data_IF_369557128349
#
_entry.id   IF_369557128349
#
_cell.length_a   1.000
_cell.length_b   1.000
_cell.length_c   1.000
_cell.angle_alpha   90.00
_cell.angle_beta   90.00
_cell.angle_gamma   90.00
#
_symmetry.space_group_name_H-M   'P 1'
#
loop_
_entity.id
_entity.type
_entity.pdbx_description
1 polymer ?
#
# COMPACT_ATOMS: atom_id res chain seq x y z
N UNK A 1 -4.28 -19.50 -20.39
CA UNK A 1 -3.15 -19.10 -19.36
C UNK A 1 -1.75 -19.48 -20.55
N UNK A 2 -1.07 -17.85 -20.47
CA UNK A 2 0.00 -18.36 -21.11
C UNK A 2 1.48 -19.22 -20.38
N UNK A 3 1.71 -20.04 -21.71
CA UNK A 3 2.84 -21.09 -21.32
C UNK A 3 4.17 -20.61 -21.44
N UNK A 4 4.97 -21.34 -20.38
CA UNK A 4 6.30 -21.03 -20.84
C UNK A 4 6.85 -22.19 -22.33
N UNK A 5 7.79 -21.31 -23.01
CA UNK A 5 7.82 -21.63 -24.27
C UNK A 5 9.54 -22.07 -24.26
N UNK A 6 10.43 -20.79 -23.55
CA UNK A 6 12.16 -21.24 -23.17
C UNK A 6 12.38 -22.82 -23.33
N UNK A 7 13.34 -23.05 -23.53
CA UNK A 7 13.64 -24.77 -22.43
C UNK A 7 13.91 -24.33 -21.59
N UNK A 8 13.64 -23.69 -20.75
CA UNK A 8 13.94 -23.61 -18.98
C UNK A 8 12.17 -23.48 -18.52
N UNK A 9 10.93 -24.22 -19.24
CA UNK A 9 10.20 -24.14 -19.51
C UNK A 9 9.74 -25.05 -18.09
N UNK A 10 10.26 -26.32 -17.85
CA UNK A 10 9.97 -27.36 -16.71
C UNK A 10 10.19 -26.28 -15.44
N UNK A 11 11.30 -26.10 -15.53
CA UNK A 11 12.34 -25.15 -14.31
C UNK A 11 11.80 -24.13 -14.04
N UNK A 12 11.00 -23.13 -14.70
CA UNK A 12 9.93 -22.32 -14.29
C UNK A 12 8.48 -22.69 -13.90
N UNK A 13 7.82 -24.20 -14.28
CA UNK A 13 6.85 -24.34 -13.66
C UNK A 13 7.43 -24.85 -12.18
N UNK A 14 8.30 -25.75 -12.82
CA UNK A 14 8.68 -26.62 -10.95
C UNK A 14 8.85 -25.49 -9.78
N UNK A 15 9.54 -24.29 -10.37
CA UNK A 15 10.10 -23.00 -9.26
C UNK A 15 8.92 -22.42 -8.86
N UNK A 16 7.59 -22.39 -9.52
CA UNK A 16 6.47 -21.75 -9.39
C UNK A 16 5.57 -22.77 -8.64
N UNK A 17 5.41 -23.95 -8.70
CA UNK A 17 5.05 -25.10 -7.52
C UNK A 17 5.47 -25.30 -6.60
N UNK A 18 6.56 -25.19 -6.07
CA UNK A 18 7.42 -25.12 -4.70
C UNK A 18 6.91 -23.74 -4.12
N UNK A 19 7.07 -22.71 -5.31
CA UNK A 19 6.71 -21.34 -4.37
C UNK A 19 5.60 -21.27 -3.71
N UNK A 20 4.51 -22.25 -4.24
CA UNK A 20 3.13 -22.32 -3.90
C UNK A 20 2.87 -22.80 -2.43
N UNK A 21 2.22 -22.22 -1.90
CA UNK A 21 1.90 -22.44 -0.54
C UNK A 21 3.43 -21.43 0.61
N UNK A 22 4.11 -20.81 0.33
CA UNK A 22 5.60 -20.39 0.59
C UNK A 22 5.24 -19.01 0.17
N UNK A 23 4.48 -18.29 -0.40
CA UNK A 23 4.63 -17.14 -1.22
C UNK A 23 2.79 -16.93 -1.24
N UNK A 24 2.41 -15.67 -0.82
CA UNK A 24 0.76 -15.56 -0.90
C UNK A 24 0.54 -15.37 -2.95
N UNK A 25 -0.75 -15.50 -2.99
CA UNK A 25 -1.09 -15.43 -4.36
C UNK A 25 -1.39 -14.53 -5.43
N UNK A 26 -1.16 -13.52 -4.60
CA UNK A 26 -1.16 -12.03 -5.32
C UNK A 26 0.57 -12.42 -5.65
N UNK A 27 1.49 -12.53 -4.35
CA UNK A 27 3.22 -12.66 -5.04
C UNK A 27 3.51 -13.92 -6.04
N UNK A 28 2.15 -15.14 -6.39
CA UNK A 28 2.72 -15.78 -6.79
C UNK A 28 2.51 -15.23 -8.38
N UNK A 29 1.32 -15.06 -8.93
CA UNK A 29 0.51 -14.35 -9.64
C UNK A 29 2.04 -13.36 -10.57
N UNK A 30 2.31 -12.38 -9.38
CA UNK A 30 3.63 -11.30 -10.05
C UNK A 30 4.37 -11.86 -10.16
N UNK A 31 5.17 -12.92 -9.83
CA UNK A 31 6.21 -13.99 -10.06
C UNK A 31 6.01 -14.58 -11.22
N UNK A 32 5.05 -14.91 -11.51
CA UNK A 32 4.45 -15.57 -12.90
C UNK A 32 4.74 -14.54 -13.94
N UNK A 33 4.16 -13.91 -13.90
CA UNK A 33 4.11 -12.79 -14.79
C UNK A 33 5.07 -12.33 -15.08
N UNK A 34 6.24 -11.90 -14.29
CA UNK A 34 7.62 -11.42 -14.55
C UNK A 34 8.48 -12.36 -15.39
N UNK A 35 8.43 -13.98 -14.65
CA UNK A 35 9.01 -14.79 -15.54
C UNK A 35 8.62 -15.12 -16.76
N UNK A 36 7.44 -14.82 -17.16
CA UNK A 36 7.07 -15.14 -18.37
C UNK A 36 7.27 -14.02 -19.22
N UNK A 37 7.88 -12.58 -18.97
CA UNK A 37 8.30 -11.62 -19.25
C UNK A 37 9.59 -11.95 -19.73
N UNK A 38 10.19 -12.70 -18.97
CA UNK A 38 11.54 -13.25 -19.49
C UNK A 38 11.87 -14.64 -20.10
N UNK A 39 11.24 -15.35 -20.08
CA UNK A 39 10.93 -16.74 -20.87
C UNK A 39 11.07 -16.34 -21.81
N UNK A 40 9.72 -15.03 -22.43
CA UNK A 40 9.72 -14.75 -23.75
C UNK A 40 10.61 -14.51 -24.42
N UNK A 41 11.26 -13.32 -24.16
CA UNK A 41 12.72 -13.28 -24.15
C UNK A 41 13.87 -14.46 -24.52
N UNK A 42 13.79 -15.08 -23.86
CA UNK A 42 14.66 -16.64 -23.92
C UNK A 42 14.34 -17.73 -25.12
N UNK A 43 12.95 -17.48 -25.10
CA UNK A 43 12.26 -18.29 -26.42
C UNK A 43 12.70 -17.33 -27.76
N UNK A 44 12.12 -16.00 -27.66
CA UNK A 44 12.87 -15.46 -29.23
C UNK A 44 14.14 -15.17 -29.76
N UNK A 45 14.96 -15.69 -28.77
CA UNK A 45 16.49 -15.70 -28.92
C UNK A 45 17.15 -16.93 -29.20
N UNK A 46 16.16 -17.99 -28.71
CA UNK A 46 16.31 -19.40 -29.26
C UNK A 46 17.79 -19.45 -27.87
N UNK A 47 18.17 -19.31 -26.88
CA UNK A 47 18.94 -19.32 -25.76
C UNK A 47 18.70 -20.63 -24.79
N UNK A 48 19.54 -21.38 -25.34
CA UNK A 48 19.76 -22.61 -24.51
C UNK A 48 20.62 -22.29 -22.96
N UNK A 49 20.96 -21.10 -22.71
CA UNK A 49 21.88 -21.10 -21.24
C UNK A 49 21.05 -19.32 -21.05
N UNK A 50 21.48 -18.51 -19.54
CA UNK A 50 21.01 -17.76 -19.02
C UNK A 50 22.31 -16.98 -18.95
N UNK A 51 22.86 -16.32 -20.15
CA UNK A 51 23.45 -15.30 -20.06
C UNK A 51 23.62 -13.88 -19.28
N UNK A 52 24.96 -13.78 -19.04
CA UNK A 52 24.89 -11.65 -18.69
C UNK A 52 24.02 -10.98 -20.00
N UNK A 53 24.73 -11.15 -21.12
CA UNK A 53 23.93 -10.78 -22.48
C UNK A 53 22.63 -10.79 -22.07
N UNK A 54 21.61 -11.76 -22.43
CA UNK A 54 20.59 -12.08 -22.18
C UNK A 54 19.77 -11.41 -21.10
N UNK A 55 20.40 -11.43 -19.81
CA UNK A 55 19.29 -10.81 -18.60
C UNK A 55 19.70 -9.31 -19.08
N UNK A 56 20.85 -8.37 -19.56
CA UNK A 56 20.91 -7.22 -19.30
C UNK A 56 20.21 -6.74 -20.64
N UNK A 57 20.19 -7.50 -21.73
CA UNK A 57 18.86 -7.41 -22.39
C UNK A 57 17.61 -7.04 -21.68
N UNK A 58 17.43 -7.86 -21.02
CA UNK A 58 16.05 -7.91 -20.28
C UNK A 58 15.43 -6.66 -19.68
N UNK A 59 16.70 -6.87 -18.80
CA UNK A 59 16.57 -5.06 -17.80
C UNK A 59 16.66 -4.32 -19.12
N UNK A 60 17.92 -4.01 -19.45
CA UNK A 60 17.20 -2.62 -20.43
C UNK A 60 16.31 -2.56 -20.97
N UNK A 61 15.28 -3.51 -21.93
CA UNK A 61 14.05 -3.44 -22.15
C UNK A 61 13.34 -2.66 -21.48
N UNK A 62 12.86 -3.26 -19.94
CA UNK A 62 12.74 -2.98 -18.78
C UNK A 62 12.81 -1.39 -18.67
N UNK A 63 14.03 -1.16 -18.56
CA UNK A 63 14.02 0.64 -17.88
C UNK A 63 13.57 1.40 -19.34
N UNK A 64 13.14 0.97 -20.31
CA UNK A 64 12.38 1.92 -21.39
C UNK A 64 11.50 2.39 -21.23
N UNK A 65 10.60 1.27 -20.17
CA UNK A 65 9.15 1.40 -20.15
C UNK A 65 8.42 1.91 -18.48
N UNK A 66 9.51 1.46 -17.45
CA UNK A 66 9.31 1.18 -16.00
C UNK A 66 10.18 2.01 -15.02
N UNK A 67 10.15 2.35 -13.85
CA UNK A 67 10.90 3.45 -13.09
C UNK A 67 11.99 2.48 -12.92
N UNK A 68 13.19 2.56 -12.14
CA UNK A 68 14.23 2.41 -11.95
C UNK A 68 13.82 0.85 -10.29
N UNK A 69 13.27 1.67 -9.69
CA UNK A 69 12.67 1.15 -8.60
C UNK A 69 11.74 -0.53 -8.87
N UNK A 70 10.84 -0.08 -10.31
CA UNK A 70 9.85 -0.98 -10.70
C UNK A 70 11.05 -2.29 -11.06
N UNK A 71 11.59 -1.69 -12.12
CA UNK A 71 12.82 -2.57 -12.44
C UNK A 71 13.86 -3.45 -11.93
N UNK A 72 14.11 -2.77 -10.64
CA UNK A 72 14.94 -3.63 -9.72
C UNK A 72 14.23 -4.54 -8.93
N UNK A 73 12.88 -4.48 -8.18
CA UNK A 73 12.34 -5.25 -7.86
C UNK A 73 11.49 -6.40 -8.68
N UNK A 74 11.66 -6.39 -10.07
CA UNK A 74 11.54 -7.03 -11.12
C UNK A 74 12.73 -8.06 -11.03
N UNK A 75 13.79 -7.38 -11.25
CA UNK A 75 15.15 -8.04 -10.67
C UNK A 75 15.13 -8.90 -9.60
N UNK A 76 14.48 -8.49 -8.60
CA UNK A 76 14.75 -9.25 -7.21
C UNK A 76 13.87 -10.96 -7.42
N UNK A 77 12.99 -10.52 -8.35
CA UNK A 77 12.24 -11.96 -8.49
C UNK A 77 12.90 -12.42 -9.53
N UNK A 78 12.94 -12.47 -10.43
CA UNK A 78 14.02 -13.24 -11.47
C UNK A 78 15.20 -13.58 -10.97
N UNK A 79 16.19 -12.74 -9.94
CA UNK A 79 16.80 -13.46 -8.80
C UNK A 79 16.77 -14.70 -8.35
N UNK A 80 15.64 -14.80 -7.70
CA UNK A 80 14.91 -15.61 -7.11
C UNK A 80 15.03 -16.95 -7.94
N UNK A 81 14.08 -16.84 -9.15
CA UNK A 81 14.36 -18.11 -10.03
C UNK A 81 15.96 -18.68 -10.15
N UNK A 82 16.93 -17.62 -10.51
CA UNK A 82 18.33 -17.85 -10.87
C UNK A 82 19.09 -18.37 -9.78
N UNK A 83 18.71 -18.63 -8.44
CA UNK A 83 19.33 -18.95 -7.42
C UNK A 83 18.70 -20.55 -7.48
N UNK A 84 17.81 -20.58 -7.71
CA UNK A 84 16.93 -21.79 -7.83
C UNK A 84 17.65 -23.16 -8.90
N UNK A 85 17.53 -22.33 -9.88
CA UNK A 85 18.25 -22.89 -11.11
C UNK A 85 19.92 -23.09 -10.79
N UNK A 86 20.55 -21.81 -9.94
CA UNK A 86 21.90 -22.70 -9.37
C UNK A 86 22.24 -23.59 -7.99
N UNK A 87 20.60 -23.80 -7.44
CA UNK A 87 20.95 -24.86 -6.76
C UNK A 87 20.66 -26.05 -7.71
N UNK A 88 19.84 -26.15 -8.59
CA UNK A 88 19.68 -27.68 -9.73
C UNK A 88 21.20 -27.78 -10.73
N UNK A 89 22.11 -26.98 -10.47
CA UNK A 89 22.95 -27.19 -10.99
C UNK A 89 23.35 -26.40 -12.50
N UNK A 90 22.37 -25.17 -12.92
CA UNK A 90 22.80 -24.85 -13.60
C UNK A 90 23.38 -23.51 -13.62
N UNK A 91 24.66 -23.59 -14.47
CA UNK A 91 25.07 -22.27 -14.75
C UNK A 91 24.68 -21.01 -15.42
N UNK A 92 24.48 -19.76 -14.56
CA UNK A 92 23.42 -18.98 -14.91
C UNK A 92 24.04 -17.38 -14.47
N UNK A 93 23.86 -16.64 -15.16
CA UNK A 93 24.25 -15.16 -14.41
C UNK A 93 23.81 -14.56 -13.87
N UNK A 94 24.25 -14.11 -12.40
CA UNK A 94 23.20 -13.24 -11.60
C UNK A 94 23.29 -12.11 -11.49
N UNK A 95 22.34 -10.78 -12.28
CA UNK A 95 22.55 -9.71 -12.19
C UNK A 95 22.40 -9.09 -10.79
N UNK A 96 23.01 -7.74 -10.62
CA UNK A 96 22.91 -6.51 -9.96
C UNK A 96 21.80 -6.49 -10.11
N UNK A 97 20.33 -6.03 -8.50
CA UNK A 97 19.74 -4.90 -9.11
C UNK A 97 19.91 -3.53 -8.86
N UNK A 98 19.16 -2.85 -10.27
CA UNK A 98 19.38 -1.30 -10.24
C UNK A 98 19.36 -0.84 -9.45
N UNK A 99 20.72 0.33 -8.65
CA UNK A 99 19.90 1.61 -7.72
C UNK A 99 18.88 2.39 -8.03
N UNK A 100 18.47 2.43 -7.20
CA UNK A 100 17.47 2.96 -6.65
C UNK A 100 17.45 4.37 -5.88
N UNK A 101 17.36 5.60 -6.07
CA UNK A 101 16.95 6.40 -4.90
C UNK A 101 15.40 6.72 -4.84
N UNK A 102 15.75 6.50 -3.28
CA UNK A 102 14.49 6.50 -2.64
C UNK A 102 13.66 8.23 -1.99
N UNK A 103 13.40 9.11 -3.25
CA UNK A 103 13.39 10.14 -3.53
C UNK A 103 11.87 10.18 -3.51
N UNK A 104 10.39 9.30 -3.41
CA UNK A 104 9.56 9.09 -2.84
C UNK A 104 9.28 10.25 -1.91
N UNK A 105 8.44 11.11 -2.12
CA UNK A 105 7.20 12.31 -1.50
C UNK A 105 6.03 11.94 -1.56
N UNK A 106 5.37 11.39 -0.30
CA UNK A 106 4.10 11.07 -1.07
C UNK A 106 2.51 12.45 -0.55
N UNK A 107 1.86 12.38 -1.97
CA UNK A 107 1.14 13.92 -1.30
C UNK A 107 0.18 13.36 0.09
N UNK A 108 0.50 14.20 0.80
CA UNK A 108 -0.50 14.28 1.48
C UNK A 108 -1.16 15.52 2.35
N UNK A 109 -2.75 15.33 1.95
CA UNK A 109 -3.87 15.99 2.11
C UNK A 109 -3.82 17.29 3.48
N UNK A 110 -4.24 17.98 2.91
CA UNK A 110 -4.25 19.57 3.89
C UNK A 110 -5.96 19.22 4.60
N UNK A 111 -6.46 19.65 5.98
CA UNK A 111 -7.59 19.45 6.56
C UNK A 111 -8.57 19.85 5.75
N UNK A 112 -8.64 21.01 4.94
CA UNK A 112 -9.37 21.54 4.50
C UNK A 112 -9.72 20.34 2.78
N UNK A 113 -8.73 20.28 2.06
CA UNK A 113 -8.41 19.10 0.98
C UNK A 113 -9.48 17.81 1.52
N UNK A 114 -9.10 17.71 2.90
CA UNK A 114 -10.10 16.25 3.42
C UNK A 114 -11.37 16.15 3.49
N UNK A 115 -11.67 17.40 4.58
CA UNK A 115 -13.11 18.15 4.64
C UNK A 115 -13.61 18.24 3.07
N UNK A 116 -13.54 18.90 1.70
CA UNK A 116 -13.89 19.11 0.06
C UNK A 116 -13.61 17.15 0.19
N UNK A 117 -13.00 16.53 0.27
CA UNK A 117 -12.96 15.01 -0.19
C UNK A 117 -14.32 14.86 0.20
N UNK A 118 -14.27 14.57 1.36
CA UNK A 118 -15.05 13.76 2.22
C UNK A 118 -16.96 13.99 1.82
N UNK A 119 -17.32 15.49 2.04
CA UNK A 119 -18.12 16.52 1.37
C UNK A 119 -18.51 16.35 -0.20
N UNK A 120 -18.09 15.97 -0.88
CA UNK A 120 -18.28 15.53 -2.13
C UNK A 120 -18.30 14.24 -2.22
N UNK A 121 -17.99 13.40 -1.63
CA UNK A 121 -18.31 11.52 -1.44
C UNK A 121 -19.20 11.60 -1.00
N UNK A 122 -19.69 12.45 -0.17
CA UNK A 122 -21.44 12.09 0.61
C UNK A 122 -22.43 12.58 -0.24
N UNK A 123 -22.44 13.29 -1.04
CA UNK A 123 -22.55 14.58 -2.11
C UNK A 123 -23.50 13.56 -3.00
N UNK A 124 -22.61 12.08 -3.21
CA UNK A 124 -22.47 10.68 -4.50
C UNK A 124 -23.84 9.95 -3.79
N UNK A 125 -24.12 9.86 -2.70
CA UNK A 125 -25.12 8.77 -2.43
C UNK A 125 -26.90 9.43 -2.62
N UNK A 126 -26.70 10.96 -2.44
CA UNK A 126 -28.19 11.67 -3.02
C UNK A 126 -28.54 11.53 -4.65
N UNK A 127 -26.90 11.63 -5.66
CA UNK A 127 -27.35 11.70 -6.47
C UNK A 127 -27.93 10.64 -7.41
N UNK A 128 -27.30 9.48 -7.11
CA UNK A 128 -27.86 8.15 -8.30
C UNK A 128 -28.91 7.60 -7.10
N UNK A 129 -29.73 7.29 -8.37
CA UNK A 129 -31.04 6.34 -8.32
C UNK A 129 -30.82 4.69 -8.18
N UNK A 130 -30.11 4.61 -9.20
CA UNK A 130 -29.85 3.08 -9.36
C UNK A 130 -29.19 2.40 -8.12
N UNK A 131 -29.73 1.64 -8.02
CA UNK A 131 -29.50 0.75 -6.58
C UNK A 131 -27.82 0.30 -6.59
N UNK A 132 -27.25 0.22 -7.42
CA UNK A 132 -25.96 -0.94 -7.59
C UNK A 132 -24.64 1.01 -7.17
N UNK A 133 -25.23 1.74 -8.26
CA UNK A 133 -24.76 2.92 -7.64
C UNK A 133 -24.30 3.37 -6.52
N UNK A 134 -25.78 3.44 -5.78
CA UNK A 134 -26.01 3.82 -4.61
C UNK A 134 -24.95 3.24 -3.73
N UNK A 135 -25.64 1.92 -4.03
CA UNK A 135 -24.52 1.08 -2.90
C UNK A 135 -23.38 1.03 -2.96
N UNK A 136 -22.53 1.12 -4.16
CA UNK A 136 -21.25 1.85 -4.13
C UNK A 136 -20.77 2.81 -3.63
N UNK A 137 -21.97 4.41 -3.77
CA UNK A 137 -21.65 5.00 -3.06
C UNK A 137 -21.16 5.48 -1.60
N UNK A 138 -22.53 4.65 -0.96
CA UNK A 138 -22.43 4.44 0.09
C UNK A 138 -20.95 3.67 0.84
N UNK A 139 -20.68 2.31 0.16
CA UNK A 139 -18.85 1.56 0.65
C UNK A 139 -17.89 2.68 0.63
N UNK A 140 -18.14 3.67 -0.44
CA UNK A 140 -17.08 4.63 -0.95
C UNK A 140 -16.56 5.55 0.31
N UNK A 141 -18.07 6.08 0.47
CA UNK A 141 -18.11 7.24 1.79
C UNK A 141 -17.78 6.50 3.07
N UNK A 142 -18.14 5.26 3.16
CA UNK A 142 -17.75 4.52 4.66
C UNK A 142 -15.64 4.24 4.38
N UNK A 143 -15.82 3.50 3.17
CA UNK A 143 -13.97 3.38 3.17
C UNK A 143 -13.34 4.65 3.29
N UNK A 144 -13.27 5.61 2.78
CA UNK A 144 -12.97 7.10 3.05
C UNK A 144 -12.34 7.10 4.61
N UNK A 145 -13.66 7.25 5.28
CA UNK A 145 -13.88 7.21 7.00
C UNK A 145 -12.55 6.10 7.68
N UNK A 146 -12.72 4.98 7.05
CA UNK A 146 -12.48 3.94 8.05
C UNK A 146 -10.66 4.30 7.49
N UNK A 147 -10.33 4.42 6.10
CA UNK A 147 -8.94 5.02 5.81
C UNK A 147 -8.36 6.24 6.71
N UNK A 148 -9.47 6.64 6.59
CA UNK A 148 -8.66 8.63 7.52
C UNK A 148 -8.59 8.24 9.02
N UNK A 149 -9.99 7.24 9.78
CA UNK A 149 -10.17 7.32 11.15
C UNK A 149 -9.19 6.27 11.73
N UNK A 150 -8.76 5.10 10.89
CA UNK A 150 -7.87 3.83 11.58
C UNK A 150 -6.32 3.64 10.68
N UNK A 151 -6.04 4.16 9.14
CA UNK A 151 -4.71 4.54 8.58
C UNK A 151 -4.79 2.79 8.06
N UNK A 152 -5.71 2.36 7.86
CA UNK A 152 -5.63 0.96 7.27
C UNK A 152 -5.05 1.12 5.82
N UNK A 153 -3.98 -0.16 5.38
CA UNK A 153 -4.06 -0.39 4.30
C UNK A 153 -5.52 -0.51 3.23
N UNK A 154 -5.38 0.09 1.73
CA UNK A 154 -6.83 -0.41 1.43
C UNK A 154 -7.16 -1.29 1.34
N UNK A 155 -6.46 -2.46 1.10
CA UNK A 155 -7.07 -4.03 0.86
C UNK A 155 -7.32 -4.52 2.37
N UNK A 156 -7.34 -3.90 3.57
CA UNK A 156 -7.40 -4.16 5.37
C UNK A 156 -9.03 -4.17 5.37
N UNK A 157 -9.54 -3.34 5.04
CA UNK A 157 -10.94 -3.48 5.27
C UNK A 157 -11.71 -4.07 4.24
N UNK A 158 -11.63 -4.03 2.66
CA UNK A 158 -11.89 -4.53 1.60
C UNK A 158 -11.60 -6.81 2.25
N UNK A 159 -11.01 -6.69 2.72
CA UNK A 159 -10.68 -8.37 3.61
C UNK A 159 -11.50 -8.66 4.32
N UNK A 160 -11.93 -7.40 4.97
CA UNK A 160 -12.87 -7.18 6.53
C UNK A 160 -14.21 -7.92 6.45
N UNK A 161 -14.43 -8.72 7.07
CA UNK A 161 -16.04 -9.20 7.25
C UNK A 161 -16.89 -8.89 8.76
N UNK A 162 -18.14 -8.80 8.13
CA UNK A 162 -18.42 -8.54 9.57
C UNK A 162 -18.46 -8.89 10.95
N UNK A 163 -18.13 -10.12 10.90
CA UNK A 163 -17.95 -10.67 12.33
C UNK A 163 -16.66 -10.41 12.69
N UNK A 164 -15.84 -9.74 11.90
CA UNK A 164 -14.57 -8.99 12.50
C UNK A 164 -14.52 -7.89 13.03
N UNK A 165 -16.00 -7.30 13.26
CA UNK A 165 -16.20 -6.11 14.01
C UNK A 165 -16.73 -6.16 15.29
N UNK A 166 -16.45 -5.63 16.70
CA UNK A 166 -16.90 -5.71 17.84
C UNK A 166 -17.37 -4.04 18.10
N UNK A 167 -18.81 -4.22 17.89
CA UNK A 167 -19.55 -2.66 17.50
C UNK A 167 -19.57 -2.33 19.13
N UNK A 168 -19.73 -3.11 20.09
CA UNK A 168 -19.53 -2.69 21.53
C UNK A 168 -18.41 -2.09 22.08
N UNK A 169 -17.27 -2.54 21.94
CA UNK A 169 -15.64 -2.43 22.25
C UNK A 169 -15.25 -1.30 21.30
N UNK A 170 -16.21 -1.29 20.10
CA UNK A 170 -15.07 -0.05 19.15
C UNK A 170 -14.11 -0.76 18.53
N UNK A 171 -14.06 -2.09 18.34
CA UNK A 171 -12.69 -2.25 17.53
C UNK A 171 -12.85 -3.50 16.43
N UNK A 172 -12.36 -3.27 15.17
CA UNK A 172 -12.42 -4.20 14.33
C UNK A 172 -10.66 -5.10 14.18
N UNK A 173 -10.77 -6.41 13.85
CA UNK A 173 -9.68 -7.38 13.83
C UNK A 173 -9.41 -7.53 12.31
N UNK A 174 -8.47 -7.23 11.99
CA UNK A 174 -7.45 -7.55 10.50
C UNK A 174 -6.38 -9.01 10.76
N UNK A 175 -7.67 -9.79 10.22
CA UNK A 175 -6.81 -10.81 10.04
C UNK A 175 -5.62 -10.95 9.03
N UNK A 176 -6.17 -10.23 7.86
CA UNK A 176 -4.77 -10.32 6.47
C UNK A 176 -3.97 -9.15 6.31
N UNK A 177 -3.45 -9.05 7.36
CA UNK A 177 -2.42 -7.88 6.96
C UNK A 177 -1.28 -8.54 6.18
N UNK A 178 -0.51 -7.43 5.70
CA UNK A 178 0.95 -7.88 5.00
C UNK A 178 1.65 -8.71 6.02
N UNK A 179 2.54 -10.14 5.42
CA UNK A 179 2.91 -10.92 6.37
C UNK A 179 2.06 -11.72 7.55
N UNK A 180 0.81 -12.13 7.27
CA UNK A 180 -0.09 -12.78 7.97
C UNK A 180 -0.40 -12.36 9.59
N UNK A 181 -0.04 -11.36 9.81
CA UNK A 181 -0.34 -10.70 11.08
C UNK A 181 -1.35 -10.45 11.55
N UNK A 182 -2.36 -10.87 12.20
CA UNK A 182 -3.28 -10.04 12.61
C UNK A 182 -2.85 -9.04 13.60
N UNK A 183 -3.92 -8.11 13.76
CA UNK A 183 -4.03 -7.24 14.91
C UNK A 183 -5.20 -6.61 15.25
N UNK A 184 -5.76 -6.38 16.13
CA UNK A 184 -7.37 -5.29 16.59
C UNK A 184 -6.73 -3.89 16.66
N UNK A 185 -7.49 -2.95 15.70
CA UNK A 185 -7.32 -1.38 15.46
C UNK A 185 -8.75 -1.28 16.38
N UNK A 186 -8.71 -0.34 17.46
CA UNK A 186 -9.94 0.44 17.60
C UNK A 186 -10.18 1.30 16.80
N UNK A 187 -11.56 2.28 16.89
CA UNK A 187 -11.75 2.67 16.31
C UNK A 187 -12.48 3.78 17.45
N UNK A 188 -12.76 5.40 16.68
CA UNK A 188 -13.48 6.10 18.05
C UNK A 188 -15.13 5.99 17.57
N UNK A 189 -15.55 6.39 18.74
CA UNK A 189 -16.93 6.16 19.25
C UNK A 189 -18.19 6.37 17.83
N UNK A 190 -17.35 7.70 16.99
CA UNK A 190 -18.41 8.49 16.24
C UNK A 190 -18.09 7.12 14.79
N UNK A 191 -16.75 7.01 14.52
CA UNK A 191 -16.39 6.12 13.41
C UNK A 191 -17.61 4.65 13.44
N UNK A 192 -17.21 4.25 14.76
CA UNK A 192 -18.17 3.09 14.92
C UNK A 192 -19.57 2.59 14.88
N UNK A 193 -20.24 4.00 15.60
CA UNK A 193 -21.48 4.57 15.16
C UNK A 193 -21.69 4.30 13.50
N UNK A 194 -20.89 5.44 13.06
CA UNK A 194 -20.99 5.50 11.16
C UNK A 194 -20.92 4.01 10.59
N UNK A 195 -19.89 2.96 11.08
CA UNK A 195 -19.80 1.92 10.32
C UNK A 195 -21.63 1.13 10.72
N UNK A 196 -21.52 1.18 12.35
CA UNK A 196 -22.76 -0.10 12.17
C UNK A 196 -24.21 0.38 11.35
N UNK A 197 -24.06 2.19 11.33
CA UNK A 197 -25.12 2.60 10.23
C UNK A 197 -25.55 2.11 8.84
N UNK A 198 -23.96 2.27 8.43
CA UNK A 198 -23.62 1.58 7.20
C UNK A 198 -23.96 0.03 6.98
N UNK A 199 -23.37 -0.61 8.37
CA UNK A 199 -24.15 -1.98 7.87
C UNK A 199 -25.70 -2.39 8.02
N UNK A 200 -25.93 -1.29 8.56
CA UNK A 200 -27.74 -1.80 8.66
C UNK A 200 -28.15 -1.23 7.07
N UNK A 201 -28.23 0.09 6.88
CA UNK A 201 -28.36 0.47 5.27
C UNK A 201 -28.18 -0.81 4.04
N UNK A 202 -26.99 -1.32 4.26
CA UNK A 202 -26.14 -2.50 3.13
C UNK A 202 -26.70 -3.85 3.84
N UNK A 203 -28.08 -3.94 5.02
CA UNK A 203 -28.30 -4.78 5.42
C UNK A 203 -27.32 -6.17 5.19
N UNK A 204 -26.23 -5.82 5.66
CA UNK A 204 -25.34 -7.16 5.88
C UNK A 204 -25.58 -7.20 7.70
N UNK A 205 -25.52 -6.39 8.73
CA UNK A 205 -25.16 -6.11 10.13
C UNK A 205 -25.39 -7.38 10.52
N UNK A 206 -26.69 -8.30 10.03
CA UNK A 206 -26.67 -9.62 10.59
C UNK A 206 -26.39 -10.72 9.69
N UNK A 207 -25.51 -10.80 9.03
CA UNK A 207 -24.34 -11.47 7.69
C UNK A 207 -23.03 -11.33 8.10
N UNK A 208 -22.98 -12.26 9.27
CA UNK A 208 -21.51 -12.19 9.60
C UNK A 208 -20.21 -12.62 8.95
N UNK A 209 -20.52 -13.20 8.22
CA UNK A 209 -19.71 -13.83 6.76
C UNK A 209 -19.88 -13.10 5.61
N UNK A 210 -20.95 -12.01 5.39
CA UNK A 210 -20.45 -11.30 4.42
C UNK A 210 -19.49 -9.67 4.64
N UNK A 211 -18.82 -9.64 3.43
CA UNK A 211 -17.85 -8.90 3.50
C UNK A 211 -18.05 -7.38 3.97
N UNK A 212 -17.11 -6.65 4.69
CA UNK A 212 -17.61 -5.27 4.92
C UNK A 212 -18.09 -3.99 3.85
N UNK A 213 -17.37 -4.21 2.63
CA UNK A 213 -17.48 -3.55 1.00
C UNK A 213 -18.04 -5.13 -0.03
N UNK A 214 -19.36 -5.57 -0.11
CA UNK A 214 -19.33 -6.13 -1.01
C UNK A 214 -19.60 -6.18 -2.46
N UNK A 215 -18.86 -7.38 -3.28
CA UNK A 215 -18.96 -6.67 -4.36
C UNK A 215 -20.55 -6.52 -4.92
N UNK A 216 -20.40 -5.59 -5.64
CA UNK A 216 -22.06 -5.41 -6.86
C UNK A 216 -22.19 -5.91 -7.95
N UNK A 217 -20.81 -6.62 -8.47
CA UNK A 217 -20.58 -7.34 -9.67
C UNK A 217 -20.36 -8.91 -9.31
N UNK A 218 -19.93 -9.16 -8.31
CA UNK A 218 -19.75 -10.87 -7.83
C UNK A 218 -19.83 -11.22 -6.48
N UNK A 219 -21.55 -11.52 -6.58
CA UNK A 219 -22.14 -11.99 -5.16
C UNK A 219 -21.41 -12.88 -4.11
N UNK A 220 -21.35 -12.60 -2.98
CA UNK A 220 -20.98 -13.26 -1.88
C UNK A 220 -19.22 -13.16 -2.25
N UNK A 221 -18.11 -11.88 -2.98
CA UNK A 221 -16.94 -11.71 -3.22
C UNK A 221 -16.37 -10.22 -2.53
N UNK A 222 -15.89 -9.99 -2.10
CA UNK A 222 -15.53 -8.20 -1.62
C UNK A 222 -15.42 -7.52 -3.18
N UNK A 223 -15.57 -6.26 -2.67
CA UNK A 223 -15.66 -5.30 -3.85
C UNK A 223 -13.73 -5.15 -4.17
N UNK A 224 -13.75 -4.51 -5.85
CA UNK A 224 -11.86 -4.38 -6.10
C UNK A 224 -11.23 -3.11 -4.85
N UNK A 225 -9.88 -3.21 -5.03
CA UNK A 225 -9.18 -1.90 -5.06
C UNK A 225 -9.07 -0.91 -6.36
N UNK A 226 -9.61 -1.76 -7.34
CA UNK A 226 -9.52 -0.99 -8.63
C UNK A 226 -10.70 -0.11 -8.41
N UNK A 227 -12.06 -0.77 -8.27
CA UNK A 227 -13.57 0.17 -8.34
C UNK A 227 -13.16 1.34 -7.18
N UNK A 228 -12.41 1.23 -6.14
CA UNK A 228 -12.33 2.14 -5.36
C UNK A 228 -11.10 2.90 -6.14
N UNK A 229 -10.38 2.65 -6.66
CA UNK A 229 -9.02 3.42 -6.90
C UNK A 229 -9.65 4.37 -8.04
N UNK A 230 -10.50 4.17 -9.12
CA UNK A 230 -11.37 4.69 -9.84
C UNK A 230 -12.26 6.25 -9.48
N UNK A 231 -13.17 5.40 -8.63
CA UNK A 231 -13.68 6.20 -7.90
C UNK A 231 -13.31 7.30 -7.29
N UNK A 232 -12.06 7.15 -6.44
CA UNK A 232 -11.07 8.48 -5.82
C UNK A 232 -10.21 9.63 -6.58
N UNK A 233 -10.08 8.07 -8.11
CA UNK A 233 -9.23 9.63 -9.16
C UNK A 233 -11.15 10.55 -9.80
N UNK A 234 -12.62 9.85 -9.97
CA UNK A 234 -13.21 10.89 -10.19
C UNK A 234 -13.50 11.99 -9.21
N UNK A 235 -13.63 11.33 -7.91
CA UNK A 235 -13.61 12.19 -6.72
C UNK A 235 -12.75 13.63 -6.73
N UNK A 236 -11.54 13.42 -7.04
CA UNK A 236 -10.00 14.73 -7.32
C UNK A 236 -10.22 15.27 -8.05
N UNK A 237 -10.82 14.73 -9.20
CA UNK A 237 -11.35 15.79 -10.70
C UNK A 237 -12.57 16.50 -10.13
N UNK A 238 -13.93 16.02 -9.36
CA UNK A 238 -14.89 16.87 -9.11
C UNK A 238 -14.66 17.58 -8.31
N UNK A 239 -13.81 17.87 -7.28
CA UNK A 239 -12.77 18.60 -6.18
C UNK A 239 -12.19 19.39 -6.92
N UNK A 240 -11.45 19.24 -8.20
CA UNK A 240 -10.52 19.89 -8.74
C UNK A 240 -8.98 19.82 -8.10
N UNK A 241 -8.86 18.51 -7.08
CA UNK A 241 -7.64 18.08 -6.47
C UNK A 241 -7.09 17.33 -7.64
N UNK A 242 -7.53 16.87 -8.25
CA UNK A 242 -6.74 15.95 -9.47
C UNK A 242 -5.15 16.81 -10.01
N UNK A 243 -4.03 16.25 -9.29
CA UNK A 243 -2.51 16.25 -10.15
C UNK A 243 -2.21 15.09 -11.21
N UNK A 244 -2.13 15.61 -12.39
CA UNK A 244 -1.89 14.38 -13.16
C UNK A 244 -0.56 14.13 -13.00
N UNK A 245 -0.27 12.70 -12.53
CA UNK A 245 1.45 12.28 -12.00
C UNK A 245 2.19 12.57 -13.27
N UNK A 246 3.49 12.59 -12.46
CA UNK A 246 4.59 13.31 -14.15
C UNK A 246 4.65 11.20 -14.32
N UNK A 247 5.61 11.15 -15.34
CA UNK A 247 6.02 9.84 -15.59
C UNK A 247 6.92 8.75 -14.89
N UNK A 248 5.93 7.75 -14.11
CA UNK A 248 6.84 6.85 -13.25
C UNK A 248 6.31 7.76 -11.69
N UNK A 249 6.07 8.45 -11.31
CA UNK A 249 5.43 9.39 -10.03
C UNK A 249 4.08 8.61 -9.44
N UNK A 250 4.17 8.16 -8.17
CA UNK A 250 2.68 7.92 -7.35
C UNK A 250 2.39 9.25 -7.42
N UNK A 251 1.18 9.51 -8.06
CA UNK A 251 0.03 10.63 -7.55
C UNK A 251 -0.54 10.39 -6.41
N UNK A 252 -1.72 11.37 -6.41
CA UNK A 252 -2.73 11.04 -5.64
C UNK A 252 -3.16 9.76 -5.00
N UNK A 253 -3.29 9.03 -4.23
CA UNK A 253 -3.93 7.70 -4.33
C UNK A 253 -4.76 7.28 -2.72
N UNK A 254 -4.92 6.69 -2.46
CA UNK A 254 -6.34 6.70 -1.12
C UNK A 254 -5.14 5.65 -0.26
N UNK A 255 -4.13 5.67 -0.43
CA UNK A 255 -2.90 5.32 0.35
C UNK A 255 -2.63 6.77 1.46
N UNK A 256 -2.25 8.00 0.81
CA UNK A 256 -2.62 8.99 1.07
C UNK A 256 -3.05 9.24 2.54
N UNK A 257 -4.24 8.90 2.68
CA UNK A 257 -5.35 8.78 3.73
C UNK A 257 -4.54 8.15 4.71
N UNK A 258 -3.80 7.37 5.14
CA UNK A 258 -2.78 6.55 5.58
C UNK A 258 -1.54 7.65 6.18
N UNK A 259 -1.18 8.09 4.95
CA UNK A 259 0.07 9.02 5.38
C UNK A 259 -0.30 10.17 6.17
N UNK A 260 -1.73 11.00 5.87
CA UNK A 260 -2.37 11.91 6.53
C UNK A 260 -2.89 11.39 8.18
N UNK A 261 -3.46 10.23 7.94
CA UNK A 261 -3.64 9.51 9.66
C UNK A 261 -2.33 9.78 10.26
N UNK A 262 -1.19 8.61 10.21
CA UNK A 262 0.28 8.66 10.87
C UNK A 262 0.43 9.90 10.91
N UNK A 263 0.80 11.12 10.03
CA UNK A 263 1.20 12.60 10.58
C UNK A 263 0.30 13.56 11.58
N UNK A 264 -0.84 13.06 11.25
CA UNK A 264 -1.83 13.75 12.33
C UNK A 264 -1.77 12.95 13.58
N UNK A 265 -1.54 11.62 13.81
CA UNK A 265 -1.47 10.99 15.00
C UNK A 265 0.04 11.27 15.92
N UNK A 266 1.17 11.21 14.85
CA UNK A 266 2.00 12.11 15.56
C UNK A 266 1.85 13.54 15.82
N UNK A 267 1.00 14.30 15.38
CA UNK A 267 1.35 15.73 15.70
C UNK A 267 -0.13 15.97 17.22
N UNK A 268 -0.88 15.03 17.22
CA UNK A 268 -1.66 14.68 18.26
C UNK A 268 -1.25 14.28 19.85
N UNK A 269 -0.02 13.42 19.40
CA UNK A 269 0.58 13.02 20.42
C UNK A 269 1.42 13.91 21.04
N UNK A 270 2.33 14.86 20.43
CA UNK A 270 3.14 15.76 20.50
C UNK A 270 2.42 16.94 21.04
N UNK A 271 1.19 17.09 20.86
CA UNK A 271 0.12 18.18 21.24
C UNK A 271 0.07 17.61 22.84
N UNK A 272 -0.02 16.51 23.32
CA UNK A 272 -0.43 16.04 24.63
C UNK A 272 0.69 15.35 25.08
N UNK A 273 1.97 16.06 24.48
CA UNK A 273 3.13 16.38 25.65
C UNK A 273 4.05 14.68 25.32
N UNK A 274 3.62 14.06 24.60
CA UNK A 274 4.30 12.62 24.02
C UNK A 274 5.58 12.94 22.76
N UNK A 275 6.81 12.95 23.62
CA UNK A 275 7.52 12.82 22.73
C UNK A 275 7.53 12.35 20.58
N UNK A 276 7.93 12.34 20.35
CA UNK A 276 7.71 12.12 18.52
C UNK A 276 7.99 10.27 18.67
N UNK A 277 9.31 10.42 19.22
CA UNK A 277 10.01 9.29 19.03
C UNK A 277 9.52 7.84 20.16
N UNK A 278 8.47 8.47 21.21
CA UNK A 278 8.10 7.85 21.79
C UNK A 278 6.76 6.96 21.30
N UNK A 279 6.30 8.18 20.13
CA UNK A 279 5.01 7.52 19.87
C UNK A 279 5.40 6.29 18.33
N UNK A 280 6.56 6.47 18.17
CA UNK A 280 6.81 5.64 16.69
C UNK A 280 7.02 4.33 17.01
N UNK A 281 7.07 3.44 18.42
CA UNK A 281 6.58 1.78 18.84
C UNK A 281 5.16 1.86 18.27
N UNK A 282 4.56 2.60 19.26
CA UNK A 282 3.10 2.44 19.23
C UNK A 282 2.54 2.59 17.96
N UNK A 283 2.80 3.83 16.94
CA UNK A 283 2.11 4.08 15.68
C UNK A 283 2.28 2.75 14.81
N UNK A 284 4.00 2.18 14.90
CA UNK A 284 4.29 1.37 14.09
C UNK A 284 3.26 -0.03 14.01
N UNK A 285 3.01 -0.67 15.67
CA UNK A 285 2.43 -1.39 16.21
C UNK A 285 1.26 -1.56 15.84
N UNK A 286 0.24 -0.46 15.92
CA UNK A 286 -1.20 0.07 15.30
C UNK A 286 -1.26 -0.26 13.88
N UNK A 287 -0.48 0.50 13.48
CA UNK A 287 -0.41 0.55 11.64
C UNK A 287 -0.18 -1.10 10.97
N UNK A 288 0.61 -1.34 11.80
CA UNK A 288 1.43 -2.98 11.91
C UNK A 288 2.10 -3.03 10.29
N UNK A 289 2.86 -1.83 10.84
CA UNK A 289 4.53 -1.91 9.94
C UNK A 289 5.40 -3.25 10.35
N UNK A 290 6.07 -3.90 9.30
CA UNK A 290 7.34 -4.60 9.58
C UNK A 290 7.85 -4.22 10.53
N UNK A 291 9.06 -3.26 10.52
CA UNK A 291 10.37 -2.20 11.29
C UNK A 291 9.58 -1.39 11.14
N UNK A 292 10.42 -0.31 11.94
CA UNK A 292 10.22 1.26 12.35
C UNK A 292 10.50 2.11 11.40
N UNK A 293 11.12 1.62 10.57
CA UNK A 293 11.71 2.28 8.96
C UNK A 293 10.32 2.73 8.36
N UNK A 294 9.45 1.74 8.63
CA UNK A 294 8.11 2.21 7.96
C UNK A 294 7.70 3.05 8.32
N UNK A 295 7.51 3.33 9.43
CA UNK A 295 7.22 4.14 10.53
C UNK A 295 7.78 5.71 10.72
N UNK A 296 9.20 6.03 11.12
CA UNK A 296 10.06 7.00 11.11
C UNK A 296 10.23 7.92 9.59
N UNK A 297 9.66 7.06 8.44
CA UNK A 297 9.77 8.18 7.20
C UNK A 297 8.77 8.73 6.98
N UNK A 298 7.54 8.81 8.23
CA UNK A 298 6.52 9.86 8.08
C UNK A 298 7.13 11.02 9.25
N UNK A 299 8.25 10.71 9.84
CA UNK A 299 8.80 11.87 10.32
C UNK A 299 10.06 13.11 9.21
N UNK A 300 10.00 12.71 8.71
CA UNK A 300 11.19 12.89 7.12
C UNK A 300 9.76 13.81 6.59
N UNK A 301 8.75 13.56 6.40
CA UNK A 301 7.31 13.98 5.56
C UNK A 301 6.85 15.13 7.09
N UNK A 302 6.71 15.11 8.27
CA UNK A 302 6.62 16.18 8.74
C UNK A 302 7.65 17.16 9.08
N UNK A 303 9.02 17.32 9.21
CA UNK A 303 9.38 18.76 9.12
C UNK A 303 9.27 19.41 7.90
N UNK A 304 9.53 18.53 6.73
CA UNK A 304 9.11 19.71 5.48
C UNK A 304 7.88 20.11 5.18
N UNK A 305 6.45 19.62 5.75
CA UNK A 305 5.64 20.16 6.12
C UNK A 305 4.85 20.85 6.75
N UNK A 306 5.85 20.90 8.16
CA UNK A 306 5.17 22.08 9.11
C UNK A 306 6.50 22.93 9.90
N UNK A 307 6.72 23.79 8.93
CA UNK A 307 8.06 24.59 9.60
C UNK A 307 8.28 25.27 11.12
N UNK A 308 6.63 25.13 11.77
CA UNK A 308 6.68 25.69 12.79
C UNK A 308 7.02 24.34 13.82
N UNK A 309 7.02 23.12 13.57
CA UNK A 309 7.57 22.16 14.13
C UNK A 309 8.70 22.08 13.81
N UNK A 310 9.88 22.30 12.49
CA UNK A 310 11.08 22.14 12.59
C UNK A 310 12.12 23.37 13.20
N UNK A 311 11.04 24.91 13.72
CA UNK A 311 11.94 25.69 14.64
C UNK A 311 11.68 24.68 15.79
N UNK A 312 11.00 24.33 16.43
CA UNK A 312 11.07 23.53 18.29
C UNK A 312 11.84 22.23 17.65
N UNK A 313 12.33 21.70 16.80
CA UNK A 313 13.26 20.61 16.55
C UNK A 313 14.74 21.40 16.88
N UNK A 314 14.62 22.66 15.70
CA UNK A 314 16.11 23.15 15.69
C UNK A 314 16.44 23.92 17.67
N UNK A 315 15.56 24.15 17.87
CA UNK A 315 15.49 24.46 19.31
C UNK A 315 15.92 23.37 20.02
N UNK A 316 15.42 22.37 19.94
CA UNK A 316 15.42 21.18 21.06
C UNK A 316 16.79 20.77 20.38
N UNK A 317 17.62 20.95 18.85
CA UNK A 317 18.34 20.40 18.46
C UNK A 317 19.78 21.05 19.40
N UNK A 318 19.15 22.51 19.10
CA UNK A 318 20.21 23.38 19.78
C UNK A 318 20.70 23.14 21.25
N UNK A 319 19.39 22.92 22.35
CA UNK A 319 19.43 22.46 23.55
C UNK A 319 20.18 21.30 23.75
N UNK A 320 20.45 20.18 23.15
CA UNK A 320 20.93 19.45 23.21
C UNK A 320 22.51 19.23 22.77
N UNK A 321 22.83 19.83 21.59
CA UNK A 321 24.02 19.87 21.24
C UNK A 321 24.82 20.97 21.63
N UNK A 322 24.38 22.30 22.37
CA UNK A 322 24.96 23.29 22.53
C UNK A 322 26.46 23.19 23.78
N UNK A 323 27.07 21.83 23.47
CA UNK A 323 28.50 21.77 24.26
C UNK A 323 29.35 20.94 23.27
N UNK A 324 29.47 21.30 22.44
CA UNK A 324 30.85 21.06 21.60
C UNK A 324 31.75 22.32 20.79
N UNK A 325 31.93 23.35 21.96
CA UNK A 325 32.44 24.50 21.32
C UNK A 325 33.43 24.38 21.66
N UNK A 326 34.45 24.79 20.79
CA UNK A 326 35.90 24.62 20.74
C UNK A 326 36.86 25.30 21.29
N UNK A 327 37.22 23.91 21.78
CA UNK A 327 38.89 23.87 22.51
C UNK A 327 39.94 23.71 21.43
N UNK A 328 40.52 24.44 20.62
CA UNK A 328 41.85 24.50 20.03
C UNK A 328 42.27 26.08 19.79
N UNK A 329 43.12 25.76 20.36
CA UNK A 329 44.66 26.64 21.16
C UNK A 329 45.59 25.87 21.43
#
# INVERSE_FOLDING_TARGET
MNEFKSVFKNELTEYLAISQGTISDGTLQNTRRILLSFDSLLAEENAGGISEKTVNRWIGGLLQTNAPKTVSDKVSYLRKFLRYLQYEGYSVFMPDCPKTSDSYVPYIFSDGEIQMLLASADSWVGRHTDPQTRQMDMEFCMLLRMLLGCGFRLGEPLAAKVKDINFSRGTILIRHAKNNKQRIVPMDVTLTGMLEKYCIAMAIKTEPESHLFPSVRKKGAAATKGTFGLRFRKLLQETNLYVPGKAHSRGQCLHCFRHYFAIHSFAQAEKKGRPVNDSVPFLSVYLGHHDMDETEKYLKFSSDMFPEYTELFEDYAASVFMEVGDEEK
#
